data_IF_125262818958
#
_entry.id   IF_125262818958
#
_cell.length_a   1.000
_cell.length_b   1.000
_cell.length_c   1.000
_cell.angle_alpha   90.00
_cell.angle_beta   90.00
_cell.angle_gamma   90.00
#
_symmetry.space_group_name_H-M   'P 1'
#
loop_
_entity.id
_entity.type
_entity.pdbx_description
1 polymer ?
#
# COMPACT_ATOMS: atom_id res chain seq x y z
N UNK A 1 32.45 27.56 -84.47
CA UNK A 1 33.90 26.40 -83.83
C UNK A 1 33.28 26.50 -82.26
N UNK A 2 33.16 25.30 -82.21
CA UNK A 2 33.50 24.66 -80.66
C UNK A 2 34.41 24.47 -79.96
N UNK A 3 35.19 24.51 -79.02
CA UNK A 3 34.24 23.88 -77.95
C UNK A 3 34.17 24.61 -76.95
N UNK A 4 33.94 24.51 -75.32
CA UNK A 4 33.97 23.09 -74.46
C UNK A 4 33.17 22.93 -73.48
N UNK A 5 32.97 21.81 -73.14
CA UNK A 5 32.13 21.63 -71.59
C UNK A 5 33.27 21.56 -70.52
N UNK A 6 31.98 22.14 -69.83
CA UNK A 6 32.61 21.61 -67.69
C UNK A 6 30.98 21.65 -67.18
N UNK A 7 31.18 20.61 -66.93
CA UNK A 7 30.19 19.80 -65.59
C UNK A 7 29.99 20.69 -64.11
N UNK A 8 28.83 20.99 -63.67
CA UNK A 8 29.21 21.41 -62.23
C UNK A 8 27.86 21.42 -61.42
N UNK A 9 28.11 20.73 -60.47
CA UNK A 9 27.27 19.53 -59.64
C UNK A 9 26.39 20.58 -59.44
N UNK A 10 25.51 19.41 -59.15
CA UNK A 10 23.97 19.62 -57.90
C UNK A 10 24.74 19.79 -56.59
N UNK A 11 24.42 20.60 -55.71
CA UNK A 11 24.26 20.42 -54.67
C UNK A 11 23.19 21.23 -53.87
N UNK A 12 22.23 19.98 -52.87
CA UNK A 12 21.28 19.92 -52.66
C UNK A 12 21.57 20.05 -50.86
N UNK A 13 21.73 21.26 -50.31
CA UNK A 13 22.00 21.25 -48.87
C UNK A 13 20.86 20.75 -48.07
N UNK A 14 20.87 19.22 -47.62
CA UNK A 14 20.08 19.00 -46.60
C UNK A 14 20.57 19.58 -45.45
N UNK A 15 19.84 20.82 -44.46
CA UNK A 15 19.93 21.17 -43.54
C UNK A 15 19.44 19.46 -42.45
N UNK A 16 20.43 19.05 -42.25
CA UNK A 16 19.76 17.89 -41.05
C UNK A 16 19.78 18.73 -39.52
N UNK A 17 18.03 19.15 -39.67
CA UNK A 17 17.90 19.57 -38.43
C UNK A 17 18.08 18.78 -37.31
N UNK A 18 19.23 18.50 -36.57
CA UNK A 18 19.50 17.84 -35.44
C UNK A 18 19.02 18.16 -34.04
N UNK A 19 17.87 17.88 -33.95
CA UNK A 19 16.60 18.09 -32.68
C UNK A 19 16.90 16.93 -31.51
N UNK A 20 17.97 17.85 -30.77
CA UNK A 20 18.80 17.73 -29.29
C UNK A 20 17.17 17.26 -28.41
N UNK A 21 17.09 16.20 -28.25
CA UNK A 21 15.68 15.50 -27.44
C UNK A 21 16.41 15.94 -26.36
N UNK A 22 16.86 16.30 -25.56
CA UNK A 22 16.71 16.68 -24.07
C UNK A 22 16.02 15.69 -23.27
N UNK A 23 16.29 14.38 -23.43
CA UNK A 23 16.04 13.86 -21.76
C UNK A 23 15.89 14.45 -20.68
N UNK A 24 14.68 14.25 -20.27
CA UNK A 24 14.89 14.63 -18.72
C UNK A 24 15.34 13.35 -17.96
N UNK A 25 16.00 13.32 -17.27
CA UNK A 25 16.43 11.91 -16.22
C UNK A 25 15.27 11.64 -16.07
N UNK A 26 14.77 10.28 -16.23
CA UNK A 26 13.83 9.64 -15.27
C UNK A 26 14.26 9.53 -13.77
N UNK A 27 13.90 10.22 -12.77
CA UNK A 27 14.38 9.77 -11.61
C UNK A 27 14.20 8.83 -10.98
N UNK A 28 14.80 7.73 -11.22
CA UNK A 28 14.85 6.16 -10.77
C UNK A 28 14.33 6.35 -9.04
N UNK A 29 13.68 5.33 -8.75
CA UNK A 29 13.36 5.10 -7.63
C UNK A 29 14.80 4.61 -6.57
N UNK A 30 15.19 5.13 -5.44
CA UNK A 30 16.06 4.53 -4.82
C UNK A 30 15.77 3.30 -3.72
N UNK A 31 16.83 2.69 -3.58
CA UNK A 31 16.79 2.04 -2.55
C UNK A 31 16.26 2.38 -0.90
N UNK A 32 15.28 1.65 -0.41
CA UNK A 32 14.95 1.84 1.11
C UNK A 32 16.78 2.45 1.95
N UNK A 33 16.47 3.63 2.45
CA UNK A 33 17.07 3.90 3.35
C UNK A 33 16.61 3.81 5.22
N UNK A 34 17.35 3.44 5.59
CA UNK A 34 17.10 3.13 7.01
C UNK A 34 17.01 4.27 7.92
N UNK A 35 16.52 5.23 8.88
CA UNK A 35 16.51 6.36 9.28
C UNK A 35 16.79 5.90 10.39
N UNK A 36 15.98 5.60 11.35
CA UNK A 36 15.52 5.56 12.90
C UNK A 36 15.01 4.29 13.05
N UNK A 37 15.04 3.78 14.29
CA UNK A 37 14.30 2.67 15.01
C UNK A 37 13.29 3.12 16.35
N UNK A 38 12.07 2.75 15.78
CA UNK A 38 10.84 2.83 17.20
C UNK A 38 11.30 2.05 18.38
N UNK A 39 12.28 2.89 19.58
CA UNK A 39 12.58 1.38 20.64
C UNK A 39 10.89 1.50 21.48
N UNK A 40 10.25 2.42 21.07
CA UNK A 40 9.34 2.32 22.70
C UNK A 40 8.63 1.38 22.49
N UNK A 41 8.27 0.83 23.70
CA UNK A 41 7.52 -0.31 24.30
C UNK A 41 5.79 -0.38 23.85
N UNK A 42 5.37 0.94 23.78
CA UNK A 42 4.08 1.44 23.42
C UNK A 42 3.58 0.92 22.22
N UNK A 43 4.95 1.07 20.96
CA UNK A 43 5.11 1.03 19.77
C UNK A 43 5.56 -0.46 18.77
N UNK A 44 5.27 -1.56 19.92
CA UNK A 44 6.13 -2.84 19.25
C UNK A 44 5.68 -3.51 17.95
N UNK A 45 4.11 -2.96 18.21
CA UNK A 45 3.08 -3.25 16.88
C UNK A 45 2.64 -2.27 16.70
N UNK A 46 4.07 -1.79 16.51
CA UNK A 46 3.93 -0.57 14.97
C UNK A 46 2.78 -0.37 13.62
N UNK A 47 1.02 -0.34 13.95
CA UNK A 47 0.42 -0.82 12.63
C UNK A 47 0.05 0.65 11.30
N UNK A 48 0.01 1.93 11.88
CA UNK A 48 -0.09 2.89 11.31
C UNK A 48 1.16 4.55 11.52
N UNK A 49 1.49 4.79 10.85
CA UNK A 49 2.32 6.24 10.34
C UNK A 49 1.48 7.07 9.43
N UNK A 50 1.67 8.70 9.68
CA UNK A 50 1.61 10.00 9.06
C UNK A 50 2.73 11.00 9.61
N UNK A 51 2.96 11.79 8.48
CA UNK A 51 3.97 12.92 8.68
C UNK A 51 3.03 14.13 8.32
N UNK A 52 3.37 15.40 9.56
CA UNK A 52 3.04 16.76 9.14
C UNK A 52 4.33 17.33 8.82
N UNK A 53 5.33 17.07 8.32
CA UNK A 53 6.78 17.38 8.23
C UNK A 53 7.59 17.91 9.26
N UNK A 54 6.91 18.07 10.50
CA UNK A 54 7.79 18.44 11.55
C UNK A 54 7.69 17.60 12.19
N UNK A 55 7.21 16.41 12.04
CA UNK A 55 7.38 15.06 12.96
C UNK A 55 6.34 14.41 12.72
N UNK A 56 6.87 12.47 13.27
CA UNK A 56 5.69 11.76 12.82
C UNK A 56 4.73 11.52 13.68
N UNK A 57 3.59 10.96 13.44
CA UNK A 57 2.84 10.43 14.10
C UNK A 57 2.61 8.70 14.01
N UNK A 58 2.25 8.36 14.93
CA UNK A 58 2.26 6.64 15.23
C UNK A 58 0.99 6.00 15.82
N UNK A 59 0.85 5.28 15.27
CA UNK A 59 -0.26 3.89 16.54
C UNK A 59 0.20 2.78 16.48
N UNK A 60 0.04 2.22 17.78
CA UNK A 60 0.18 0.42 17.59
C UNK A 60 -1.45 0.03 17.25
N UNK A 61 -1.37 -1.29 16.73
CA UNK A 61 -3.04 -2.25 16.87
C UNK A 61 -3.18 -2.70 18.15
N UNK A 62 -2.74 -2.47 19.51
CA UNK A 62 -2.50 -2.92 20.64
C UNK A 62 -2.65 -1.29 21.65
N UNK A 63 -3.65 -1.76 22.67
CA UNK A 63 -3.87 -1.05 23.47
C UNK A 63 -5.10 -0.89 24.29
N UNK A 64 -5.35 -0.26 25.38
CA UNK A 64 -7.00 0.50 25.70
C UNK A 64 -7.51 1.49 25.83
N UNK A 65 -6.53 2.54 25.00
CA UNK A 65 -7.26 3.32 24.76
C UNK A 65 -6.30 4.14 23.55
N UNK A 66 -7.02 5.12 22.95
CA UNK A 66 -7.05 5.66 21.40
C UNK A 66 -5.57 6.67 21.83
N UNK A 67 -4.52 6.23 21.11
CA UNK A 67 -3.42 6.77 21.51
C UNK A 67 -2.50 7.31 19.90
N UNK A 68 -2.16 8.26 19.56
CA UNK A 68 -1.32 8.92 18.65
C UNK A 68 0.01 9.53 19.10
N UNK A 69 1.30 8.88 19.15
CA UNK A 69 2.36 8.75 19.43
C UNK A 69 3.14 10.14 18.40
N UNK A 70 3.61 11.00 19.04
CA UNK A 70 4.82 11.75 17.95
C UNK A 70 5.87 11.41 17.98
N UNK A 71 6.53 11.46 17.63
CA UNK A 71 7.97 10.38 16.57
C UNK A 71 8.82 11.99 16.41
N UNK A 72 10.31 11.91 16.80
CA UNK A 72 11.24 12.75 16.10
C UNK A 72 11.65 11.97 14.95
N UNK A 73 11.06 13.11 13.44
CA UNK A 73 12.15 12.83 12.70
C UNK A 73 13.31 11.77 11.95
N UNK A 74 13.98 12.55 13.49
CA UNK A 74 15.87 12.23 13.30
C UNK A 74 15.85 10.93 14.61
N UNK A 75 15.24 10.65 15.33
CA UNK A 75 15.74 9.80 16.33
C UNK A 75 14.67 8.75 16.00
N UNK A 76 13.62 8.77 16.15
CA UNK A 76 12.61 8.09 16.49
C UNK A 76 12.47 8.24 17.44
N UNK A 77 12.47 8.82 18.89
CA UNK A 77 12.05 8.96 19.87
C UNK A 77 10.22 9.62 19.82
N UNK A 78 9.72 8.92 20.86
CA UNK A 78 8.18 9.77 21.30
C UNK A 78 8.66 10.91 22.25
N UNK A 79 7.96 12.32 21.69
CA UNK A 79 8.11 13.22 22.09
C UNK A 79 6.90 13.38 23.25
N UNK A 80 5.91 13.44 22.43
CA UNK A 80 4.49 13.60 23.24
C UNK A 80 3.59 12.74 22.76
N UNK A 81 2.48 12.66 23.43
CA UNK A 81 0.97 11.62 22.98
C UNK A 81 -0.25 12.36 22.78
N UNK A 82 -1.02 12.39 21.90
CA UNK A 82 -2.00 12.50 21.68
C UNK A 82 -3.68 11.52 22.46
N UNK A 83 -4.39 12.07 23.40
CA UNK A 83 -4.78 10.88 23.97
C UNK A 83 -6.35 11.19 23.59
N UNK A 84 -7.20 9.92 23.49
CA UNK A 84 -8.66 9.84 23.75
C UNK A 84 -9.49 9.07 24.92
N UNK A 85 -10.23 9.52 25.14
CA UNK A 85 -11.22 9.18 26.34
C UNK A 85 -11.76 7.60 26.26
N UNK A 86 -11.64 7.28 24.68
CA UNK A 86 -12.46 5.79 24.62
C UNK A 86 -11.39 4.80 24.67
N UNK A 87 -11.87 3.42 24.88
CA UNK A 87 -11.30 1.86 24.39
C UNK A 87 -11.44 1.65 23.27
N UNK A 88 -10.68 1.76 22.17
CA UNK A 88 -10.71 0.58 20.95
C UNK A 88 -10.73 -0.52 20.80
N UNK A 89 -11.54 -0.99 19.82
CA UNK A 89 -11.13 -2.34 19.77
C UNK A 89 -9.86 -3.29 19.02
N UNK A 90 -9.62 -2.03 17.76
CA UNK A 90 -8.40 -2.84 17.16
C UNK A 90 -8.36 -1.99 16.07
N UNK A 91 -7.06 -0.95 16.49
CA UNK A 91 -6.74 0.32 15.84
C UNK A 91 -5.32 0.45 14.85
N UNK A 92 -6.31 0.03 13.56
CA UNK A 92 -4.75 -0.34 12.33
C UNK A 92 -4.23 0.59 11.94
N UNK A 93 -4.63 1.60 11.86
CA UNK A 93 -4.05 2.31 10.79
C UNK A 93 -4.57 4.24 11.24
N UNK A 94 -3.38 5.38 10.95
CA UNK A 94 -3.72 6.42 10.73
C UNK A 94 -4.12 7.41 9.56
N UNK A 95 -4.72 8.47 9.90
CA UNK A 95 -4.84 9.60 8.57
C UNK A 95 -4.61 10.49 9.57
N UNK A 96 -3.64 11.84 8.57
CA UNK A 96 -3.76 13.23 9.13
C UNK A 96 -4.72 14.30 7.80
N UNK A 97 -5.69 14.56 8.47
CA UNK A 97 -6.33 15.54 8.29
C UNK A 97 -5.55 17.09 7.97
N UNK A 98 -6.12 18.02 7.07
CA UNK A 98 -5.51 19.14 6.57
C UNK A 98 -5.53 20.28 7.87
N UNK A 99 -6.62 19.91 8.31
CA UNK A 99 -6.89 20.75 9.71
C UNK A 99 -5.96 20.02 10.91
N UNK A 100 -5.12 19.56 10.84
CA UNK A 100 -3.93 18.75 11.53
C UNK A 100 -4.40 17.75 12.83
N UNK A 101 -6.19 17.10 12.36
CA UNK A 101 -6.38 16.00 13.22
C UNK A 101 -6.30 14.97 12.73
N UNK A 102 -5.62 14.14 13.80
CA UNK A 102 -5.36 13.09 13.23
C UNK A 102 -6.90 11.41 13.84
N UNK A 103 -6.88 10.91 12.85
CA UNK A 103 -7.61 9.83 12.96
C UNK A 103 -7.40 9.00 12.35
N UNK A 104 -7.92 7.96 13.53
CA UNK A 104 -7.08 6.43 13.37
C UNK A 104 -8.64 5.62 13.33
N UNK A 105 -7.97 4.31 12.59
CA UNK A 105 -8.91 3.32 11.81
C UNK A 105 -9.23 2.24 12.80
N UNK A 106 -10.22 2.43 14.21
CA UNK A 106 -10.60 1.27 14.62
C UNK A 106 -11.42 0.18 13.99
N UNK A 107 -10.35 -0.14 12.98
CA UNK A 107 -11.61 -0.74 11.31
C UNK A 107 -10.82 -2.68 11.96
N UNK A 108 -9.86 -2.83 12.66
CA UNK A 108 -9.73 -4.46 12.67
C UNK A 108 -10.62 -5.54 13.02
N UNK A 109 -11.04 -6.53 12.28
CA UNK A 109 -11.85 -7.62 13.20
C UNK A 109 -11.35 -8.49 12.08
N UNK A 110 -10.42 -9.57 12.32
CA UNK A 110 -9.90 -10.57 12.43
C UNK A 110 -11.04 -12.03 12.38
N UNK A 111 -11.75 -11.48 12.99
CA UNK A 111 -13.02 -12.85 13.35
C UNK A 111 -14.23 -12.37 12.42
N UNK A 112 -14.31 -11.25 11.79
CA UNK A 112 -15.42 -10.83 11.05
C UNK A 112 -16.81 -10.95 11.93
N UNK A 113 -17.11 -10.07 12.93
CA UNK A 113 -18.04 -10.29 13.85
C UNK A 113 -18.74 -8.73 14.18
N UNK A 114 -17.76 -7.92 13.96
CA UNK A 114 -18.06 -6.36 14.58
C UNK A 114 -19.42 -5.66 13.88
N UNK A 115 -20.04 -5.79 14.56
CA UNK A 115 -21.60 -5.25 13.69
C UNK A 115 -21.11 -3.38 13.19
N UNK A 116 -20.03 -2.79 13.75
CA UNK A 116 -19.82 -1.52 13.73
C UNK A 116 -18.34 -1.58 13.58
N UNK A 117 -17.07 -0.44 13.21
CA UNK A 117 -16.48 0.02 13.03
C UNK A 117 -16.27 1.33 13.46
N UNK A 118 -15.10 1.73 13.96
CA UNK A 118 -14.76 3.22 14.64
C UNK A 118 -13.66 4.09 13.64
N UNK A 119 -14.19 5.62 13.64
CA UNK A 119 -12.87 6.84 13.09
C UNK A 119 -12.84 7.55 14.79
N UNK A 120 -11.83 7.11 15.19
CA UNK A 120 -11.30 8.24 16.24
C UNK A 120 -10.73 9.11 15.84
N UNK A 121 -11.22 10.84 16.16
CA UNK A 121 -10.52 11.99 16.14
C UNK A 121 -10.08 12.49 16.83
N UNK A 122 -8.41 12.93 16.61
CA UNK A 122 -8.03 13.83 17.69
C UNK A 122 -7.59 15.05 17.00
N UNK A 123 -8.24 15.79 17.82
CA UNK A 123 -8.06 17.44 17.16
C UNK A 123 -6.85 18.09 17.59
N UNK A 124 -5.69 18.57 17.04
CA UNK A 124 -4.59 19.11 17.05
C UNK A 124 -4.79 19.95 18.45
N UNK A 125 -6.24 20.95 18.81
CA UNK A 125 -6.37 21.50 19.94
C UNK A 125 -6.71 20.82 21.19
N UNK A 126 -6.64 19.33 20.92
CA UNK A 126 -6.67 18.71 21.92
C UNK A 126 -8.36 18.18 21.84
N UNK A 127 -9.02 17.34 22.69
CA UNK A 127 -10.56 16.33 22.59
C UNK A 127 -10.64 15.27 21.75
N UNK A 128 -11.49 14.46 21.73
CA UNK A 128 -11.50 13.73 20.90
C UNK A 128 -13.35 13.34 20.16
N UNK A 129 -13.32 12.68 18.86
CA UNK A 129 -14.79 12.74 19.13
C UNK A 129 -14.47 11.39 18.04
N UNK A 130 -15.53 10.58 17.87
CA UNK A 130 -15.94 9.08 17.43
C UNK A 130 -16.97 8.94 16.44
N UNK A 131 -16.72 8.58 15.14
CA UNK A 131 -18.14 7.96 14.08
C UNK A 131 -17.91 6.77 13.89
N UNK A 132 -18.83 6.12 14.46
CA UNK A 132 -19.25 4.90 14.12
C UNK A 132 -19.68 4.45 12.61
N UNK A 133 -19.39 3.41 11.55
CA UNK A 133 -19.76 3.28 10.91
C UNK A 133 -19.87 1.97 10.53
N UNK A 134 -20.90 1.29 9.96
CA UNK A 134 -21.13 -0.59 9.49
C UNK A 134 -21.12 -0.72 7.54
N UNK A 135 -20.36 -1.68 7.71
CA UNK A 135 -20.51 -2.12 5.83
C UNK A 135 -22.24 -2.67 5.58
N UNK A 136 -21.99 -2.26 4.84
CA UNK A 136 -23.78 -2.24 3.57
C UNK A 136 -23.52 -4.20 3.23
N UNK A 137 -22.70 -4.76 3.93
CA UNK A 137 -22.88 -6.23 3.34
C UNK A 137 -23.03 -7.34 4.48
N UNK A 138 -21.11 -7.24 5.15
CA UNK A 138 -20.57 -8.39 6.11
C UNK A 138 -20.11 -7.34 6.72
N UNK A 139 -19.19 -7.44 8.06
CA UNK A 139 -18.69 -7.23 8.81
C UNK A 139 -17.21 -7.90 7.95
N UNK A 140 -16.31 -7.10 7.88
CA UNK A 140 -14.91 -6.96 6.95
C UNK A 140 -13.35 -6.77 7.99
N UNK A 141 -12.66 -7.31 7.92
CA UNK A 141 -10.99 -6.85 8.44
C UNK A 141 -10.50 -5.85 7.69
N UNK A 142 -10.11 -4.94 8.35
CA UNK A 142 -10.01 -3.55 7.52
C UNK A 142 -8.71 -2.88 7.99
N UNK A 143 -7.67 -2.74 7.41
CA UNK A 143 -6.08 -2.63 7.88
C UNK A 143 -5.53 -1.00 7.43
N UNK A 144 -6.51 -0.32 6.19
CA UNK A 144 -5.86 0.77 5.58
C UNK A 144 -6.82 1.94 5.51
N UNK A 145 -6.54 3.04 5.86
CA UNK A 145 -7.16 4.12 5.98
C UNK A 145 -6.72 5.62 4.81
N UNK A 146 -7.60 5.80 4.05
CA UNK A 146 -7.03 6.52 3.28
C UNK A 146 -7.62 7.76 2.94
N UNK A 147 -7.66 9.55 3.55
CA UNK A 147 -8.48 10.49 3.63
C UNK A 147 -7.96 11.49 2.72
N UNK A 148 -8.91 11.86 1.85
CA UNK A 148 -8.89 12.75 1.01
C UNK A 148 -8.59 14.11 1.13
N UNK A 149 -8.39 14.89 0.55
CA UNK A 149 -8.15 16.42 0.70
C UNK A 149 -9.68 17.13 1.43
N UNK A 150 -10.48 16.24 1.05
CA UNK A 150 -11.99 17.00 0.84
C UNK A 150 -12.38 16.40 2.54
N UNK A 151 -12.03 15.37 3.63
CA UNK A 151 -11.55 15.09 4.65
C UNK A 151 -12.51 13.45 4.77
N UNK A 152 -12.95 13.22 2.99
CA UNK A 152 -13.62 11.98 3.03
C UNK A 152 -12.80 10.68 3.38
N UNK A 153 -12.85 9.82 4.16
CA UNK A 153 -12.20 8.72 4.34
C UNK A 153 -12.65 7.40 3.62
N UNK A 154 -11.64 7.09 3.06
CA UNK A 154 -11.91 5.29 2.22
C UNK A 154 -11.45 4.20 3.54
N UNK A 155 -11.92 3.47 3.88
CA UNK A 155 -11.66 2.14 4.44
C UNK A 155 -11.21 0.94 3.56
N UNK A 156 -10.06 0.70 3.59
CA UNK A 156 -9.35 -0.91 2.53
C UNK A 156 -9.49 -2.01 3.21
N UNK A 157 -9.99 -2.71 2.76
CA UNK A 157 -10.12 -4.18 3.41
C UNK A 157 -8.83 -5.20 3.26
N UNK A 158 -8.66 -5.74 4.25
CA UNK A 158 -7.22 -6.68 4.42
C UNK A 158 -8.21 -8.19 3.07
N UNK A 159 -8.01 -9.00 2.61
CA UNK A 159 -8.34 -9.81 1.95
C UNK A 159 -7.65 -10.80 1.51
N UNK A 160 -7.45 -12.54 1.55
CA UNK A 160 -6.22 -13.32 1.67
C UNK A 160 -6.10 -13.61 -0.07
N UNK A 161 -7.69 -13.04 -1.19
CA UNK A 161 -7.81 -13.28 -2.41
C UNK A 161 -6.85 -12.20 -3.57
N UNK A 162 -6.50 -10.94 -2.62
CA UNK A 162 -5.59 -9.31 -3.21
C UNK A 162 -7.04 -9.39 -3.73
N UNK A 163 -7.94 -8.90 -3.51
CA UNK A 163 -9.69 -8.62 -3.69
C UNK A 163 -9.97 -7.53 -2.46
N UNK A 164 -9.14 -6.55 -2.26
CA UNK A 164 -9.06 -5.47 -1.28
C UNK A 164 -10.79 -4.30 -1.69
N UNK A 165 -11.56 -4.64 -0.80
CA UNK A 165 -12.32 -4.17 -0.76
C UNK A 165 -12.50 -2.91 -0.48
N UNK A 166 -12.81 -1.49 -1.25
CA UNK A 166 -12.70 -0.18 -1.08
C UNK A 166 -14.10 0.42 -0.66
N UNK A 167 -14.42 1.15 1.00
CA UNK A 167 -15.70 1.30 1.53
C UNK A 167 -15.54 2.94 1.82
N UNK A 168 -16.75 3.82 1.93
CA UNK A 168 -16.54 5.50 2.33
C UNK A 168 -18.09 5.27 2.83
N UNK A 169 -18.31 6.45 4.21
CA UNK A 169 -19.14 6.73 4.43
C UNK A 169 -20.47 7.18 3.62
N UNK A 170 -21.64 6.76 3.39
CA UNK A 170 -22.82 6.86 2.31
C UNK A 170 -23.20 8.10 2.89
N UNK A 171 -23.27 9.26 3.81
CA UNK A 171 -23.40 10.20 4.50
C UNK A 171 -22.83 10.82 5.01
N UNK A 172 -22.30 12.34 4.94
CA UNK A 172 -21.86 12.61 6.24
C UNK A 172 -21.66 12.37 7.69
N UNK A 173 -20.22 11.66 8.00
CA UNK A 173 -20.45 11.08 9.13
C UNK A 173 -20.89 12.16 10.67
N UNK A 174 -21.50 11.17 11.49
CA UNK A 174 -22.31 11.46 12.14
C UNK A 174 -21.90 11.37 13.94
N UNK A 175 -21.50 11.91 14.82
CA UNK A 175 -21.09 11.45 16.11
C UNK A 175 -22.35 10.96 17.23
N UNK A 176 -23.29 10.87 16.43
CA UNK A 176 -24.67 10.28 17.59
C UNK A 176 -25.21 9.35 16.72
N UNK A 177 -24.97 9.13 15.67
CA UNK A 177 -25.59 7.70 15.15
C UNK A 177 -24.51 6.79 13.95
N UNK A 178 -24.38 5.47 14.19
CA UNK A 178 -23.57 4.72 13.20
C UNK A 178 -24.14 5.18 11.61
N UNK A 179 -23.16 5.40 10.65
CA UNK A 179 -23.10 6.09 9.74
C UNK A 179 -23.31 4.58 8.68
N UNK A 180 -24.41 4.25 7.74
CA UNK A 180 -23.42 2.86 6.73
C UNK A 180 -22.34 3.53 5.96
N UNK A 181 -21.74 2.73 5.46
CA UNK A 181 -20.69 2.71 4.73
C UNK A 181 -21.37 2.32 2.79
N UNK A 182 -20.76 2.68 1.79
CA UNK A 182 -21.04 1.76 0.95
C UNK A 182 -19.56 1.30 0.13
N UNK A 183 -19.67 0.35 -0.53
CA UNK A 183 -18.50 -0.07 -1.28
C UNK A 183 -18.46 0.51 -2.64
N UNK A 184 -17.52 1.69 -2.62
CA UNK A 184 -17.37 2.01 -3.87
C UNK A 184 -16.16 1.60 -4.93
N UNK A 185 -15.66 0.60 -4.54
CA UNK A 185 -14.69 -0.63 -5.40
C UNK A 185 -14.16 -1.13 -4.84
N UNK A 186 -13.05 -2.02 -5.25
CA UNK A 186 -12.20 -2.55 -5.14
C UNK A 186 -10.51 -2.72 -5.68
N UNK A 187 -9.71 -3.08 -4.61
CA UNK A 187 -8.30 -2.74 -5.74
C UNK A 187 -7.82 -4.34 -5.53
N UNK A 188 -7.14 -4.62 -6.67
CA UNK A 188 -6.72 -6.40 -7.05
C UNK A 188 -5.21 -5.90 -7.02
N UNK A 189 -4.40 -6.51 -5.94
CA UNK A 189 -3.08 -6.97 -5.99
C UNK A 189 -2.19 -8.16 -6.81
N UNK A 190 -1.36 -7.83 -6.91
CA UNK A 190 -0.57 -9.33 -7.69
C UNK A 190 0.42 -10.02 -6.49
N UNK A 191 0.12 -11.04 -6.18
CA UNK A 191 1.08 -11.85 -5.68
C UNK A 191 2.87 -11.92 -6.44
N UNK A 192 3.60 -11.54 -5.82
CA UNK A 192 4.98 -11.61 -5.68
C UNK A 192 5.29 -12.72 -5.02
N UNK A 193 7.50 -12.60 -5.28
CA UNK A 193 8.07 -13.15 -4.49
C UNK A 193 9.08 -12.53 -3.33
N UNK A 194 8.74 -11.06 -2.94
CA UNK A 194 9.49 -10.41 -2.44
C UNK A 194 9.08 -10.80 -0.94
N UNK A 195 10.35 -10.98 -0.02
CA UNK A 195 10.52 -11.83 1.16
C UNK A 195 9.73 -10.77 2.34
N UNK A 196 9.53 -11.38 3.66
CA UNK A 196 8.86 -10.34 4.52
C UNK A 196 7.95 -10.52 5.07
N UNK A 197 7.28 -10.39 5.87
CA UNK A 197 5.88 -10.64 6.55
C UNK A 197 5.77 -11.89 7.06
N UNK A 198 4.97 -11.83 8.42
CA UNK A 198 4.77 -13.11 9.16
C UNK A 198 4.09 -14.51 8.83
N UNK A 199 3.79 -14.06 7.06
CA UNK A 199 2.94 -14.94 6.10
C UNK A 199 4.05 -15.89 4.79
N UNK A 200 4.61 -16.77 4.92
CA UNK A 200 5.13 -17.36 4.03
C UNK A 200 4.31 -17.22 2.60
N UNK A 201 5.34 -16.97 1.68
CA UNK A 201 5.12 -17.44 0.47
C UNK A 201 4.25 -15.67 -0.30
N UNK A 202 3.88 -16.26 -1.31
CA UNK A 202 3.08 -15.06 -1.88
C UNK A 202 1.74 -14.23 -1.41
N UNK A 203 0.85 -14.84 -0.19
CA UNK A 203 0.16 -13.84 -0.16
C UNK A 203 0.64 -12.47 1.30
N UNK A 204 2.08 -12.67 1.51
CA UNK A 204 2.21 -11.09 1.88
C UNK A 204 2.13 -10.39 1.15
N UNK A 205 2.19 -10.46 -0.07
CA UNK A 205 2.53 -9.17 -1.07
C UNK A 205 0.55 -8.91 -1.57
N UNK A 206 -0.32 -9.45 -0.86
CA UNK A 206 -1.45 -9.08 -1.53
C UNK A 206 -2.75 -8.38 -0.56
N UNK A 207 -2.13 -8.53 1.23
CA UNK A 207 -2.95 -8.37 2.36
C UNK A 207 -2.53 -6.83 2.29
N UNK A 208 -3.28 -6.31 2.30
CA UNK A 208 -3.29 -4.51 2.42
C UNK A 208 -3.37 -4.58 4.22
N UNK A 209 -2.21 -4.19 4.87
CA UNK A 209 -1.64 -3.62 6.08
C UNK A 209 -1.61 -1.75 6.21
N UNK A 210 -1.90 -1.42 5.27
CA UNK A 210 -1.85 -0.06 5.63
C UNK A 210 -2.09 1.08 4.91
N UNK A 211 -2.65 2.18 4.70
CA UNK A 211 -2.81 3.30 3.30
C UNK A 211 -2.30 4.78 4.03
N UNK A 212 -1.65 5.67 2.62
CA UNK A 212 -1.29 6.80 2.93
C UNK A 212 -1.69 7.55 1.65
N UNK A 213 -2.20 8.92 2.03
CA UNK A 213 -2.65 10.02 0.99
C UNK A 213 -1.63 11.19 1.46
N UNK A 214 -0.74 11.42 0.29
CA UNK A 214 0.14 12.76 0.20
C UNK A 214 -0.85 14.09 0.55
N UNK A 215 -0.12 14.91 1.05
CA UNK A 215 -0.81 16.19 1.52
C UNK A 215 -1.40 16.65 0.37
N UNK A 216 -0.92 16.66 -0.70
CA UNK A 216 -1.18 17.43 -1.64
C UNK A 216 -2.34 16.71 -2.30
N UNK A 217 -3.06 15.47 -1.82
CA UNK A 217 -3.92 14.60 -2.46
C UNK A 217 -3.71 13.99 -3.96
N UNK A 218 -2.30 13.98 -4.37
CA UNK A 218 -1.44 13.82 -5.88
C UNK A 218 -0.90 12.42 -5.77
N UNK A 219 -0.90 11.51 -4.63
CA UNK A 219 -0.23 10.37 -4.39
C UNK A 219 -0.95 9.53 -3.01
N UNK A 220 -1.52 8.34 -3.75
CA UNK A 220 -2.00 7.76 -3.23
C UNK A 220 -1.18 5.76 -2.75
N UNK A 221 -0.61 5.69 -1.40
CA UNK A 221 0.20 4.45 -1.41
C UNK A 221 -0.96 3.69 -0.70
N UNK A 222 -0.85 2.27 -1.04
CA UNK A 222 -1.54 0.91 -0.34
C UNK A 222 -0.22 0.48 -0.11
N UNK A 223 0.15 -0.10 1.26
CA UNK A 223 0.80 -1.19 2.13
C UNK A 223 0.10 -2.52 2.01
N UNK A 224 1.26 -3.47 1.55
CA UNK A 224 1.04 -4.62 1.70
C UNK A 224 2.33 -5.02 2.63
N UNK A 225 2.45 -6.28 3.31
CA UNK A 225 3.62 -6.91 4.38
C UNK A 225 4.78 -7.21 3.39
N UNK A 226 5.17 -7.05 2.31
CA UNK A 226 5.89 -7.11 1.26
C UNK A 226 6.38 -6.13 0.48
N UNK A 227 4.94 -5.12 0.19
CA UNK A 227 5.17 -4.50 -1.43
C UNK A 227 4.40 -2.83 -0.75
N UNK A 228 4.93 -2.35 -1.13
CA UNK A 228 4.24 -0.75 -1.29
C UNK A 228 3.57 -0.54 -3.12
N UNK A 229 2.25 0.19 -3.10
CA UNK A 229 1.72 -0.26 -4.26
C UNK A 229 1.32 1.58 -4.46
N UNK A 230 1.56 2.11 -5.12
CA UNK A 230 1.47 4.09 -5.89
C UNK A 230 0.45 4.18 -6.64
N UNK A 231 -0.46 5.03 -6.46
CA UNK A 231 -1.20 5.39 -7.36
C UNK A 231 -1.11 6.92 -7.66
N UNK A 232 -1.02 7.60 -8.66
CA UNK A 232 -0.80 8.85 -9.00
C UNK A 232 -2.87 9.38 -8.90
N UNK A 233 -2.60 10.40 -8.56
CA UNK A 233 -4.39 10.69 -8.46
C UNK A 233 -4.14 12.48 -8.64
N UNK A 234 -4.14 12.99 -10.06
CA UNK A 234 -3.52 14.35 -10.74
C UNK A 234 -4.87 15.02 -10.15
N UNK A 235 -6.08 14.61 -10.09
CA UNK A 235 -7.14 15.66 -9.18
C UNK A 235 -7.21 15.58 -8.14
N UNK A 236 -6.68 14.39 -7.28
CA UNK A 236 -6.94 14.40 -5.73
C UNK A 236 -8.02 12.98 -5.78
N UNK A 237 -8.76 12.52 -6.66
CA UNK A 237 -10.15 11.79 -6.74
C UNK A 237 -9.21 10.17 -5.96
N UNK A 238 -9.38 9.80 -4.73
CA UNK A 238 -8.58 8.44 -4.15
C UNK A 238 -9.05 7.38 -4.87
N UNK A 239 -10.81 7.56 -5.44
CA UNK A 239 -10.83 6.00 -6.11
C UNK A 239 -11.25 6.23 -7.71
N UNK A 240 -10.79 7.55 -8.43
CA UNK A 240 -9.99 7.17 -9.55
C UNK A 240 -8.63 6.73 -9.64
N UNK A 241 -7.88 7.24 -8.96
CA UNK A 241 -6.56 6.74 -8.37
C UNK A 241 -6.74 5.47 -8.40
N UNK A 242 -7.08 4.55 -7.19
CA UNK A 242 -7.00 3.36 -6.80
C UNK A 242 -7.59 2.40 -8.60
N UNK A 243 -8.80 2.62 -9.35
CA UNK A 243 -8.56 2.42 -10.53
C UNK A 243 -7.33 2.06 -11.59
N UNK A 244 -6.33 2.92 -11.13
CA UNK A 244 -5.29 2.78 -12.20
C UNK A 244 -4.50 1.89 -11.73
N UNK A 245 -3.28 1.22 -12.77
CA UNK A 245 -2.54 0.37 -12.68
C UNK A 245 -1.28 1.30 -11.75
N UNK A 246 -0.95 0.59 -10.61
CA UNK A 246 0.28 1.06 -9.70
C UNK A 246 1.27 0.85 -10.25
N UNK A 247 2.35 1.77 -9.47
CA UNK A 247 3.72 1.69 -9.74
C UNK A 247 3.89 0.77 -8.34
N UNK A 248 4.35 -0.80 -8.18
CA UNK A 248 5.16 -1.54 -6.84
C UNK A 248 6.24 -1.34 -6.60
N UNK A 249 6.37 -0.96 -5.55
CA UNK A 249 7.77 -1.16 -5.31
C UNK A 249 7.75 -2.24 -4.46
N UNK A 250 9.11 -2.80 -4.14
CA UNK A 250 9.18 -4.13 -2.74
C UNK A 250 10.07 -3.30 -2.24
N UNK A 251 9.19 -3.62 -0.53
CA UNK A 251 9.68 -3.25 0.62
C UNK A 251 10.96 -4.06 1.22
N UNK A 252 12.03 -3.48 2.13
CA UNK A 252 12.52 -4.66 2.49
C UNK A 252 11.64 -6.08 3.31
N UNK A 253 13.08 -7.13 3.52
CA UNK A 253 12.41 -8.24 4.28
C UNK A 253 11.71 -8.03 5.58
N UNK A 254 10.62 -7.77 5.99
CA UNK A 254 10.46 -6.82 7.20
C UNK A 254 9.94 -7.85 7.87
N UNK A 255 9.69 -8.07 9.72
CA UNK A 255 8.81 -9.03 9.93
C UNK A 255 7.71 -8.98 9.76
N UNK A 256 6.83 -7.52 9.93
CA UNK A 256 5.78 -7.28 9.98
C UNK A 256 5.54 -6.10 9.67
N UNK A 257 5.43 -5.61 8.05
CA UNK A 257 5.39 -4.57 7.67
C UNK A 257 3.89 -3.84 7.44
N UNK A 258 3.94 -2.82 8.21
CA UNK A 258 1.86 -2.00 8.31
C UNK A 258 1.99 -0.71 8.12
N UNK A 259 2.66 0.04 8.93
CA UNK A 259 2.87 1.45 8.53
C UNK A 259 3.32 2.18 7.78
N UNK A 260 2.60 2.82 6.52
CA UNK A 260 3.06 3.51 5.55
C UNK A 260 2.54 4.92 5.47
N UNK A 261 3.51 6.17 5.21
CA UNK A 261 3.49 7.28 5.40
C UNK A 261 4.04 8.18 4.13
N UNK A 262 3.21 9.06 3.71
CA UNK A 262 3.99 10.71 2.57
C UNK A 262 4.60 11.66 3.80
N UNK A 263 5.62 11.71 3.74
CA UNK A 263 6.44 13.28 3.65
C UNK A 263 6.14 13.86 3.16
N UNK A 264 6.18 15.34 3.31
CA UNK A 264 6.01 16.92 2.63
C UNK A 264 7.52 17.03 1.71
N UNK A 265 7.46 16.39 0.85
CA UNK A 265 8.86 16.42 -0.48
C UNK A 265 8.69 14.94 -1.07
N UNK A 266 7.82 14.06 -1.21
CA UNK A 266 7.53 13.15 -1.68
C UNK A 266 8.40 11.93 -1.14
N UNK A 267 9.04 11.67 -0.24
CA UNK A 267 9.48 10.52 0.57
C UNK A 267 8.54 9.69 0.98
N UNK A 268 8.39 8.73 0.62
CA UNK A 268 7.65 7.61 1.24
C UNK A 268 7.91 6.70 2.77
N UNK A 269 7.32 6.79 3.51
CA UNK A 269 8.37 6.03 4.62
C UNK A 269 7.33 4.63 4.87
N UNK A 270 8.35 3.46 5.66
CA UNK A 270 7.56 2.27 5.53
C UNK A 270 8.44 1.78 7.18
N UNK A 271 7.15 1.56 7.71
CA UNK A 271 7.64 0.89 9.20
C UNK A 271 6.88 -0.08 9.65
N UNK A 272 7.36 -1.12 10.67
CA UNK A 272 7.25 -2.35 10.75
C UNK A 272 7.23 -2.72 12.29
N UNK A 273 6.02 -4.14 12.57
CA UNK A 273 6.18 -4.10 13.78
C UNK A 273 7.72 -5.14 14.08
N UNK A 274 8.04 -5.28 15.35
CA UNK A 274 9.55 -6.06 15.90
C UNK A 274 10.33 -4.69 16.13
N UNK A 275 9.99 -3.79 16.11
CA UNK A 275 11.36 -2.66 16.40
C UNK A 275 12.15 -2.55 15.24
N UNK A 276 11.64 -2.85 14.08
CA UNK A 276 12.40 -2.52 12.93
C UNK A 276 12.60 -1.10 12.70
N UNK A 277 13.71 -0.67 12.15
CA UNK A 277 13.98 0.89 11.15
C UNK A 277 12.94 1.58 10.58
N UNK A 278 12.22 2.52 10.72
CA UNK A 278 11.71 3.10 10.22
C UNK A 278 12.60 3.71 9.01
N UNK A 279 12.15 3.25 7.64
CA UNK A 279 12.80 3.27 6.30
C UNK A 279 12.03 4.35 5.15
N UNK A 280 12.96 4.63 4.27
CA UNK A 280 12.53 6.03 3.37
C UNK A 280 13.33 5.41 2.09
N UNK A 281 11.96 5.47 1.36
CA UNK A 281 11.78 5.34 -0.32
C UNK A 281 11.72 7.02 -0.87
N UNK A 282 12.71 7.46 -1.53
CA UNK A 282 12.51 8.58 -2.57
C UNK A 282 12.69 8.26 -4.00
N UNK A 283 11.64 9.05 -4.37
CA UNK A 283 11.46 9.13 -6.23
C UNK A 283 10.06 7.77 -5.97
N UNK A 284 9.06 7.39 -5.08
CA UNK A 284 8.00 6.75 -4.75
C UNK A 284 6.67 7.24 -5.53
N UNK A 285 6.99 8.27 -6.69
CA UNK A 285 6.47 9.32 -7.19
C UNK A 285 5.38 8.72 -8.20
N UNK A 286 4.63 7.46 -8.20
CA UNK A 286 4.00 6.78 -9.22
C UNK A 286 4.41 6.63 -10.43
N UNK A 287 5.57 7.37 -11.17
CA UNK A 287 5.85 7.24 -12.27
C UNK A 287 6.47 5.69 -12.55
N UNK A 288 5.77 4.96 -13.86
CA UNK A 288 6.53 3.69 -14.31
C UNK A 288 7.66 3.43 -14.76
N UNK A 289 8.28 5.04 -15.65
CA UNK A 289 9.30 5.01 -15.52
C UNK A 289 10.33 4.79 -14.21
N UNK A 290 10.11 5.00 -12.74
CA UNK A 290 11.12 5.34 -12.06
C UNK A 290 10.90 4.27 -11.30
N UNK A 291 10.15 2.57 -12.22
CA UNK A 291 9.97 1.43 -11.60
C UNK A 291 11.50 0.65 -11.60
N UNK A 292 12.20 -0.07 -10.85
CA UNK A 292 12.76 -1.20 -10.87
C UNK A 292 12.33 -2.68 -11.43
N UNK A 293 12.74 -3.01 -12.75
CA UNK A 293 12.18 -4.17 -13.30
C UNK A 293 12.73 -5.55 -12.45
N UNK A 294 11.61 -5.80 -11.55
CA UNK A 294 12.22 -6.63 -10.12
C UNK A 294 11.47 -8.26 -11.44
N UNK A 295 11.49 -8.49 -12.25
CA UNK A 295 11.11 -9.24 -12.96
C UNK A 295 11.53 -9.93 -13.86
N UNK A 296 12.98 -9.25 -14.04
CA UNK A 296 13.81 -10.09 -15.46
C UNK A 296 14.49 -11.15 -15.08
N UNK A 297 15.05 -12.06 -15.35
CA UNK A 297 15.71 -13.07 -15.32
C UNK A 297 17.19 -12.53 -15.56
N UNK A 298 18.21 -12.31 -14.67
CA UNK A 298 19.84 -12.04 -14.97
C UNK A 298 20.02 -12.66 -16.43
N UNK A 299 20.66 -11.83 -17.42
CA UNK A 299 21.26 -13.13 -18.67
C UNK A 299 22.51 -13.18 -17.97
N UNK A 300 22.13 -14.56 -18.97
CA UNK A 300 23.51 -15.67 -18.25
C UNK A 300 24.84 -15.40 -19.00
N UNK A 301 25.39 -14.25 -19.01
CA UNK A 301 27.20 -14.19 -19.34
C UNK A 301 27.59 -15.52 -20.02
N UNK A 302 27.50 -15.89 -21.37
CA UNK A 302 28.93 -16.41 -21.51
C UNK A 302 29.83 -17.61 -21.10
N UNK A 303 29.31 -18.71 -22.26
CA UNK A 303 29.30 -20.03 -22.17
C UNK A 303 30.37 -20.76 -21.75
N UNK A 304 30.03 -21.99 -21.36
CA UNK A 304 31.04 -23.24 -21.90
C UNK A 304 30.29 -24.15 -22.61
N UNK A 305 30.57 -25.41 -23.37
CA UNK A 305 29.49 -26.17 -23.73
C UNK A 305 28.68 -27.07 -23.49
N UNK A 306 27.75 -27.73 -23.79
CA UNK A 306 27.00 -28.67 -23.74
C UNK A 306 27.10 -30.31 -23.24
N UNK A 307 25.66 -30.51 -22.73
CA UNK A 307 25.35 -31.92 -22.99
C UNK A 307 23.02 -31.77 -22.47
N UNK A 308 22.75 -32.44 -23.45
CA UNK A 308 21.04 -32.16 -23.34
C UNK A 308 20.76 -32.84 -22.24
N UNK A 309 19.51 -32.63 -21.77
CA UNK A 309 18.75 -33.59 -20.86
C UNK A 309 17.40 -32.91 -21.05
N UNK A 310 16.41 -34.27 -21.54
CA UNK A 310 15.29 -34.18 -22.26
C UNK A 310 14.48 -33.42 -20.97
N UNK A 311 13.25 -32.65 -22.00
CA UNK A 311 12.07 -32.31 -21.64
C UNK A 311 11.36 -33.32 -21.40
N UNK A 312 10.68 -33.80 -20.21
CA UNK A 312 9.21 -34.17 -20.04
C UNK A 312 9.06 -34.52 -18.72
N UNK A 313 8.21 -33.55 -18.09
CA UNK A 313 7.25 -34.05 -16.65
C UNK A 313 5.93 -33.71 -16.66
N UNK A 314 5.25 -33.99 -17.38
CA UNK A 314 3.76 -33.51 -17.09
C UNK A 314 3.48 -34.05 -15.55
N UNK A 315 2.56 -33.00 -15.42
CA UNK A 315 2.12 -33.39 -14.08
C UNK A 315 1.43 -34.65 -13.41
N UNK A 316 2.63 -35.97 -12.84
CA UNK A 316 2.48 -36.74 -12.51
C UNK A 316 1.01 -37.07 -11.29
N UNK A 317 0.64 -37.73 -11.76
CA UNK A 317 -1.10 -38.57 -11.99
C UNK A 317 -1.28 -38.15 -9.99
N UNK A 318 -0.14 -39.16 -9.47
CA UNK A 318 -0.72 -38.84 -7.86
C UNK A 318 -0.65 -37.20 -7.12
N UNK A 319 -0.43 -35.76 -8.14
CA UNK A 319 -0.70 -34.65 -7.72
C UNK A 319 -1.79 -34.33 -8.21
N UNK A 320 -2.02 -34.66 -9.50
CA UNK A 320 -3.67 -34.47 -9.82
C UNK A 320 -4.84 -34.97 -8.87
N UNK A 321 -4.37 -36.12 -8.44
CA UNK A 321 -5.49 -37.28 -6.99
C UNK A 321 -5.31 -36.10 -6.16
N UNK A 322 -4.11 -35.74 -5.54
CA UNK A 322 -4.32 -34.86 -4.28
C UNK A 322 -4.86 -33.46 -4.41
N UNK A 323 -4.87 -33.21 -5.68
CA UNK A 323 -5.87 -32.07 -5.89
C UNK A 323 -7.43 -32.24 -6.28
N UNK A 324 -7.68 -33.32 -6.46
CA UNK A 324 -9.03 -33.85 -7.15
C UNK A 324 -9.88 -34.04 -5.55
N UNK A 325 -8.96 -34.75 -4.69
CA UNK A 325 -9.24 -34.97 -3.23
C UNK A 325 -9.97 -33.95 -2.12
N UNK A 326 -8.41 -33.06 -2.34
CA UNK A 326 -8.55 -31.40 -1.37
C UNK A 326 -9.87 -30.80 -1.71
N UNK A 327 -10.31 -30.91 -3.24
CA UNK A 327 -11.55 -30.19 -4.08
C UNK A 327 -13.36 -30.72 -3.51
N UNK A 328 -12.72 -31.85 -3.31
CA UNK A 328 -13.97 -32.83 -3.27
C UNK A 328 -13.91 -33.40 -1.62
N UNK A 329 -13.53 -33.10 -0.94
CA UNK A 329 -13.17 -32.70 1.03
C UNK A 329 -14.10 -30.88 1.28
N UNK A 330 -13.57 -30.30 0.36
CA UNK A 330 -13.94 -28.63 0.70
C UNK A 330 -15.49 -28.98 0.18
N UNK A 331 -15.81 -29.50 -1.21
CA UNK A 331 -17.13 -29.52 -1.79
C UNK A 331 -18.17 -30.44 -0.80
N UNK A 332 -17.99 -31.40 0.03
CA UNK A 332 -18.55 -32.14 0.91
C UNK A 332 -18.63 -31.42 2.18
N UNK A 333 -17.83 -30.48 2.66
CA UNK A 333 -17.43 -29.48 3.88
C UNK A 333 -18.75 -28.63 3.48
N UNK A 334 -18.98 -28.14 2.43
CA UNK A 334 -19.81 -26.97 1.76
C UNK A 334 -21.36 -27.41 2.18
N UNK A 335 -21.43 -28.53 1.41
CA UNK A 335 -22.66 -29.36 1.50
C UNK A 335 -23.42 -30.30 2.72
N UNK A 336 -22.20 -30.35 3.64
CA UNK A 336 -22.89 -30.59 4.92
C UNK A 336 -22.56 -29.55 5.76
N UNK A 337 -22.40 -28.27 5.69
CA UNK A 337 -22.34 -27.27 5.89
C UNK A 337 -23.97 -26.68 5.98
N UNK A 338 -24.26 -26.68 4.49
CA UNK A 338 -25.63 -26.13 4.02
C UNK A 338 -26.56 -27.10 4.65
N UNK A 339 -26.29 -28.65 4.68
CA UNK A 339 -27.80 -29.39 5.25
C UNK A 339 -27.82 -29.07 6.97
N UNK A 340 -26.95 -28.86 7.72
CA UNK A 340 -26.93 -28.33 8.95
C UNK A 340 -27.75 -27.18 9.19
N UNK A 341 -27.85 -26.50 7.98
CA UNK A 341 -28.64 -24.86 8.02
C UNK A 341 -29.80 -24.66 7.67
N UNK A 342 -29.99 -25.54 7.05
CA UNK A 342 -31.73 -26.23 6.22
C UNK A 342 -32.37 -27.39 7.39
#
# INVERSE_FOLDING_TARGET
MRPDRARGLTGAALLAACTILFGVPASAQSAPVELCTVEDSELSELSGLVSDGASWWAVSDSGSAVRAFELDPRTCEVRSERVGDNDPYDVEDLALAPDGALWLADTGDNRHKRKDVALHVLPAGGGSAIYRMSYPDSPHDAEALLLDRTGVPYVVTKEPLGWAGVYRPAQPLDPQRTVPMERVGSVSLRTTKTPGGPLDGSMGSVLVTGGSVSADGTLVALRTYTEAYVYRSPNGDVLEALKSEPVRIPLPDEEQGEAIAWEPGGGLLSGSEGNEPVRRISGANGDPAASTPADQPAAPGGADQAQPANEDEGMSTGRALLFAGVCAAVLLYFIGWRRRRA
#
